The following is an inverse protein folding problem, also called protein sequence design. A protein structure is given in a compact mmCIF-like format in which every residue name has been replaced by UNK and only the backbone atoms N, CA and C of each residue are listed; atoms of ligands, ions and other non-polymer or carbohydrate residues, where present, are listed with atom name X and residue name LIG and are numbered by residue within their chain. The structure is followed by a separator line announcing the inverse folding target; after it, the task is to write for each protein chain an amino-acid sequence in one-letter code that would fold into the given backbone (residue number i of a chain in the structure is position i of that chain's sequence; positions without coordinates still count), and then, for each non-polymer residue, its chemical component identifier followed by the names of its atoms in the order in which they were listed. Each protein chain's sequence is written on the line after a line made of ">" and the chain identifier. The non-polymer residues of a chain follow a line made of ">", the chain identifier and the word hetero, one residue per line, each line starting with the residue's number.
data_IF_388204711864
#
_entry.id   IF_388204711864
#
_cell.length_a   1.000
_cell.length_b   1.000
_cell.length_c   1.000
_cell.angle_alpha   90.00
_cell.angle_beta   90.00
_cell.angle_gamma   90.00
#
_symmetry.space_group_name_H-M   'P 1'
#
loop_
_entity.id
_entity.type
_entity.pdbx_description
1 polymer ?
#
# COMPACT_ATOMS: atom_id res chain seq x y z
N UNK A 1 5.55 -17.10 -33.01
CA UNK A 1 6.07 -17.42 -31.81
C UNK A 1 6.62 -16.67 -30.79
N UNK A 2 8.11 -16.01 -31.09
CA UNK A 2 8.66 -15.56 -30.31
C UNK A 2 7.79 -14.22 -29.59
N UNK A 3 6.99 -13.28 -30.42
CA UNK A 3 6.27 -12.04 -29.81
C UNK A 3 5.78 -12.79 -28.75
N UNK A 4 4.67 -13.82 -28.50
CA UNK A 4 4.28 -14.32 -27.88
C UNK A 4 4.56 -14.59 -26.37
N UNK A 5 5.74 -14.99 -26.46
CA UNK A 5 6.57 -15.51 -25.17
C UNK A 5 7.47 -14.00 -25.02
N UNK A 6 7.86 -13.46 -25.29
CA UNK A 6 7.98 -11.98 -24.98
C UNK A 6 7.00 -11.01 -24.36
N UNK A 7 5.69 -11.81 -25.07
CA UNK A 7 4.46 -10.89 -24.24
C UNK A 7 4.03 -11.28 -23.03
N UNK A 8 4.39 -12.80 -23.18
CA UNK A 8 3.86 -13.47 -21.85
C UNK A 8 5.41 -13.29 -20.63
N UNK A 9 6.63 -13.15 -20.84
CA UNK A 9 7.41 -12.77 -20.30
C UNK A 9 7.28 -11.55 -19.40
N UNK A 10 6.97 -10.20 -20.51
CA UNK A 10 6.82 -9.51 -19.84
C UNK A 10 5.83 -8.35 -19.36
N UNK A 11 3.94 -9.19 -19.36
CA UNK A 11 3.43 -9.09 -18.82
C UNK A 11 3.81 -10.31 -17.09
N UNK A 12 4.27 -11.28 -16.89
CA UNK A 12 4.75 -12.06 -15.98
C UNK A 12 5.88 -11.09 -14.98
N UNK A 13 6.31 -10.48 -15.33
CA UNK A 13 7.18 -9.61 -15.06
C UNK A 13 7.00 -8.93 -14.83
N UNK A 14 5.67 -7.89 -15.09
CA UNK A 14 4.85 -6.45 -14.97
C UNK A 14 4.24 -7.00 -13.54
N UNK A 15 3.11 -8.12 -13.90
CA UNK A 15 2.44 -8.74 -12.54
C UNK A 15 3.38 -8.96 -11.56
N UNK A 16 4.42 -9.53 -11.19
CA UNK A 16 5.35 -9.92 -10.18
C UNK A 16 5.91 -8.87 -9.75
N UNK A 17 6.57 -7.63 -10.22
CA UNK A 17 6.54 -5.98 -10.07
C UNK A 17 5.39 -5.57 -9.12
N UNK A 18 4.48 -5.31 -9.67
CA UNK A 18 3.22 -4.65 -9.28
C UNK A 18 2.48 -5.47 -7.66
N UNK A 19 2.70 -6.96 -7.91
CA UNK A 19 2.55 -7.74 -6.77
C UNK A 19 3.45 -7.64 -5.80
N UNK A 20 4.58 -7.13 -6.17
CA UNK A 20 5.59 -7.19 -5.09
C UNK A 20 5.13 -5.47 -4.15
N UNK A 21 5.23 -4.70 -5.09
CA UNK A 21 4.85 -3.51 -4.54
C UNK A 21 3.68 -3.44 -3.81
N UNK A 22 2.67 -3.97 -3.93
CA UNK A 22 1.30 -3.99 -2.98
C UNK A 22 1.36 -4.49 -1.75
N UNK A 23 2.58 -5.73 -1.78
CA UNK A 23 2.46 -6.42 -0.45
C UNK A 23 3.37 -5.80 0.17
N UNK A 24 4.23 -5.08 -0.52
CA UNK A 24 6.05 -4.26 0.47
C UNK A 24 5.12 -3.06 1.27
N UNK A 25 4.30 -2.50 0.47
CA UNK A 25 3.31 -1.33 1.15
C UNK A 25 2.35 -1.59 1.92
N UNK A 26 1.87 -2.46 1.58
CA UNK A 26 1.04 -3.10 3.05
C UNK A 26 1.52 -3.33 4.09
N UNK A 27 2.85 -4.13 4.21
CA UNK A 27 3.93 -4.74 5.37
C UNK A 27 4.45 -3.54 5.90
N UNK A 28 4.99 -2.72 4.74
CA UNK A 28 5.89 -1.00 5.28
C UNK A 28 5.17 -0.53 6.07
N UNK A 29 3.79 -0.11 5.92
CA UNK A 29 2.73 0.53 6.46
C UNK A 29 2.58 -0.22 7.49
N UNK A 30 2.40 -1.40 8.20
CA UNK A 30 2.45 -2.22 9.34
C UNK A 30 1.16 -2.09 9.92
N UNK A 31 -0.31 -2.32 9.35
CA UNK A 31 -1.09 -2.39 8.83
C UNK A 31 -1.39 -4.02 9.81
N UNK A 32 -0.75 -4.99 9.08
CA UNK A 32 -0.70 -6.40 9.43
C UNK A 32 -0.30 -6.70 10.98
N UNK A 33 1.39 -6.09 11.07
CA UNK A 33 1.97 -6.37 12.48
C UNK A 33 0.71 -5.16 13.43
N UNK A 34 0.09 -4.15 12.69
CA UNK A 34 -1.18 -3.64 14.24
C UNK A 34 -1.99 -4.20 14.46
N UNK A 35 -2.83 -4.99 13.22
CA UNK A 35 -4.11 -5.68 13.52
C UNK A 35 -3.66 -7.07 14.46
N UNK A 36 -2.13 -7.86 14.15
CA UNK A 36 -2.01 -8.65 14.84
C UNK A 36 -1.33 -8.55 16.17
N UNK A 37 -0.62 -7.38 16.83
CA UNK A 37 -0.56 -6.41 18.08
C UNK A 37 -1.82 -6.55 18.53
N UNK A 38 -2.75 -5.74 18.35
CA UNK A 38 -3.92 -5.39 18.97
C UNK A 38 -4.97 -6.57 19.01
N UNK A 39 -4.86 -7.88 18.43
CA UNK A 39 -5.77 -9.00 18.46
C UNK A 39 -4.49 -9.93 19.68
N UNK A 40 -3.46 -9.24 19.80
CA UNK A 40 -2.40 -10.08 20.87
C UNK A 40 -2.19 -11.63 19.73
N UNK A 41 -2.57 -11.37 18.98
CA UNK A 41 -2.08 -12.77 17.86
C UNK A 41 -0.84 -12.59 17.15
N UNK A 42 0.41 -12.18 17.45
CA UNK A 42 1.75 -11.47 17.04
C UNK A 42 1.94 -13.15 16.44
N UNK A 43 1.46 -14.83 17.09
CA UNK A 43 2.65 -15.55 16.78
C UNK A 43 1.77 -16.16 15.66
N UNK A 44 0.87 -15.58 14.76
CA UNK A 44 -0.09 -15.75 13.70
C UNK A 44 0.28 -15.01 12.18
N UNK A 45 1.17 -14.16 12.54
CA UNK A 45 1.43 -12.96 11.36
C UNK A 45 1.44 -13.64 9.81
N UNK A 46 1.72 -14.95 9.93
CA UNK A 46 1.72 -15.63 8.27
C UNK A 46 0.06 -15.86 7.77
N UNK A 47 -0.42 -15.98 9.21
CA UNK A 47 -2.17 -16.08 8.31
C UNK A 47 -2.79 -14.96 7.84
N UNK A 48 -2.57 -14.01 8.78
CA UNK A 48 -2.66 -12.33 8.15
C UNK A 48 -2.22 -12.19 6.97
N UNK A 49 -0.75 -12.60 6.64
CA UNK A 49 -0.53 -12.23 5.10
C UNK A 49 -1.03 -13.15 4.40
N UNK A 50 -1.19 -14.28 4.48
CA UNK A 50 -2.13 -15.31 3.25
C UNK A 50 -3.52 -15.32 3.13
N UNK A 51 -3.98 -14.67 4.41
CA UNK A 51 -5.30 -13.87 4.00
C UNK A 51 -5.50 -12.20 3.02
N UNK A 52 -4.51 -11.57 3.41
CA UNK A 52 -3.94 -10.40 2.32
C UNK A 52 -4.04 -11.14 0.95
N UNK A 53 -3.01 -11.79 0.73
CA UNK A 53 -2.88 -12.51 -0.80
C UNK A 53 -4.12 -13.08 -0.91
N UNK A 54 -4.97 -14.24 -0.42
CA UNK A 54 -6.22 -14.38 -0.74
C UNK A 54 -6.95 -13.40 -1.20
N UNK A 55 -7.34 -12.53 -0.51
CA UNK A 55 -7.89 -10.85 -0.84
C UNK A 55 -7.68 -10.53 -1.68
N UNK A 56 -5.89 -10.36 -2.34
CA UNK A 56 -5.72 -9.31 -3.48
C UNK A 56 -5.93 -10.70 -4.75
N UNK A 57 -5.46 -11.95 -4.81
CA UNK A 57 -6.22 -12.88 -6.15
C UNK A 57 -7.50 -12.65 -6.03
N UNK A 58 -8.78 -12.69 -5.24
CA UNK A 58 -10.19 -12.54 -5.16
C UNK A 58 -10.19 -11.27 -5.92
N UNK A 59 -10.08 -10.36 -5.42
CA UNK A 59 -10.13 -8.75 -6.12
C UNK A 59 -9.46 -8.53 -7.54
N UNK A 60 -7.84 -9.35 -7.98
CA UNK A 60 -7.57 -8.98 -8.96
C UNK A 60 -8.63 -10.06 -10.05
N UNK A 61 -8.85 -10.99 -9.34
CA UNK A 61 -10.10 -11.93 -10.40
C UNK A 61 -11.14 -11.19 -10.79
N UNK A 62 -12.16 -10.47 -9.74
CA UNK A 62 -13.34 -9.52 -10.09
C UNK A 62 -12.74 -8.35 -10.53
N UNK A 63 -11.34 -7.65 -10.33
CA UNK A 63 -11.51 -6.73 -11.36
C UNK A 63 -11.02 -6.88 -12.58
N UNK A 64 -10.87 -8.18 -13.43
CA UNK A 64 -10.57 -8.71 -14.22
C UNK A 64 -11.68 -9.38 -15.17
N UNK A 65 -12.13 -9.83 -14.74
CA UNK A 65 -13.43 -10.67 -15.17
C UNK A 65 -14.83 -9.87 -14.90
N UNK A 66 -14.90 -8.67 -14.48
CA UNK A 66 -16.15 -7.34 -14.14
C UNK A 66 -17.20 -8.52 -14.07
N UNK A 67 -17.23 -9.45 -13.01
CA UNK A 67 -18.50 -10.30 -12.44
C UNK A 67 -19.46 -9.05 -12.48
N UNK A 68 -20.97 -9.25 -12.59
CA UNK A 68 -21.78 -8.58 -12.17
C UNK A 68 -22.24 -9.39 -11.37
N UNK A 69 -22.07 -9.16 -9.92
CA UNK A 69 -22.67 -10.13 -8.93
C UNK A 69 -23.70 -9.24 -8.23
N UNK A 70 -24.61 -9.35 -7.81
CA UNK A 70 -25.71 -8.91 -7.84
C UNK A 70 -25.84 -8.89 -5.86
N UNK A 71 -24.96 -8.36 -5.53
CA UNK A 71 -24.59 -8.09 -4.41
C UNK A 71 -25.57 -6.69 -3.92
N UNK A 72 -26.72 -6.79 -3.48
CA UNK A 72 -27.67 -6.42 -2.83
C UNK A 72 -27.03 -5.24 -1.89
N UNK A 73 -28.11 -4.39 -1.56
CA UNK A 73 -27.63 -3.34 -0.64
C UNK A 73 -26.92 -4.08 0.71
N UNK A 74 -26.83 -4.85 1.05
CA UNK A 74 -26.18 -5.43 2.49
C UNK A 74 -24.81 -6.07 2.02
N UNK A 75 -24.52 -6.25 0.92
CA UNK A 75 -23.70 -6.26 0.69
C UNK A 75 -22.47 -5.03 -0.02
N UNK A 76 -22.68 -3.71 -0.10
CA UNK A 76 -22.66 -2.80 -0.43
C UNK A 76 -22.41 -1.90 0.96
N UNK A 77 -23.13 -2.52 1.98
CA UNK A 77 -23.16 -1.81 3.56
C UNK A 77 -21.89 -2.80 3.93
N UNK A 78 -21.47 -4.17 3.62
CA UNK A 78 -20.83 -5.04 4.11
C UNK A 78 -18.83 -4.64 3.68
N UNK A 79 -19.11 -4.38 2.51
CA UNK A 79 -17.99 -4.36 1.86
C UNK A 79 -17.63 -2.40 2.31
N UNK A 80 -18.87 -1.49 2.51
CA UNK A 80 -17.89 -0.22 2.77
C UNK A 80 -17.52 -0.04 3.95
N UNK A 81 -18.06 -1.04 5.26
CA UNK A 81 -17.52 -1.42 6.59
C UNK A 81 -16.30 -2.07 6.74
N UNK A 82 -15.95 -2.66 5.72
CA UNK A 82 -14.75 -3.25 6.07
C UNK A 82 -13.63 -2.26 5.40
N UNK A 83 -13.78 -1.76 4.20
CA UNK A 83 -13.13 -1.12 3.58
C UNK A 83 -13.17 0.34 4.19
N UNK A 84 -13.77 0.82 5.05
CA UNK A 84 -13.91 1.50 6.07
C UNK A 84 -12.63 1.17 7.48
N UNK A 85 -12.99 0.27 8.12
CA UNK A 85 -11.95 -0.83 8.87
C UNK A 85 -10.59 -0.29 8.28
N UNK A 86 -10.36 -1.00 6.85
CA UNK A 86 -9.17 -1.12 6.21
C UNK A 86 -8.68 0.13 5.97
N UNK A 87 -9.31 1.19 5.55
CA UNK A 87 -8.85 2.42 5.25
C UNK A 87 -8.27 3.03 6.83
N UNK A 88 -8.94 3.28 7.76
CA UNK A 88 -8.65 3.65 9.26
C UNK A 88 -7.26 3.15 9.91
N UNK A 89 -7.19 1.57 9.56
CA UNK A 89 -6.17 1.28 10.08
C UNK A 89 -4.74 1.79 9.33
N UNK A 90 -5.25 1.83 8.04
CA UNK A 90 -3.92 2.49 6.94
C UNK A 90 -3.58 3.85 7.43
N UNK A 91 -4.67 4.44 8.07
CA UNK A 91 -4.13 5.93 8.09
C UNK A 91 -3.49 6.49 9.77
N UNK A 92 -4.00 5.22 10.69
CA UNK A 92 -3.54 5.63 12.13
C UNK A 92 -1.84 4.80 12.06
N UNK A 93 -1.90 3.85 11.12
CA UNK A 93 -0.66 3.38 10.58
C UNK A 93 0.96 4.08 10.14
N UNK A 94 -0.22 5.01 9.21
CA UNK A 94 0.73 6.30 8.31
C UNK A 94 1.26 7.19 9.87
N UNK A 95 0.29 7.80 10.49
CA UNK A 95 0.43 8.66 11.62
C UNK A 95 1.52 8.16 12.15
N UNK A 96 1.45 7.18 12.89
CA UNK A 96 2.52 6.11 13.80
C UNK A 96 3.94 6.25 12.94
N UNK A 97 4.01 5.75 11.83
CA UNK A 97 5.28 5.54 11.24
C UNK A 97 5.62 7.22 10.92
N UNK A 98 4.34 8.50 10.61
CA UNK A 98 4.68 10.14 10.86
C UNK A 98 5.47 10.51 11.69
N UNK A 99 4.86 9.85 13.36
CA UNK A 99 5.45 10.45 14.44
C UNK A 99 6.91 9.77 14.67
N UNK A 100 7.43 9.18 13.84
CA UNK A 100 8.39 7.88 14.31
C UNK A 100 9.86 8.88 13.57
N UNK A 101 9.36 9.52 12.59
CA UNK A 101 10.48 10.66 11.41
C UNK A 101 11.01 11.67 12.91
N UNK A 102 10.33 12.44 13.20
CA UNK A 102 11.07 13.30 14.52
C UNK A 102 11.14 13.05 15.70
N UNK A 103 10.96 11.70 15.76
CA UNK A 103 11.53 11.31 17.27
C UNK A 103 13.04 10.95 16.86
N UNK A 104 13.75 10.14 15.66
CA UNK A 104 14.83 9.47 15.40
C UNK A 104 15.30 10.63 14.57
N UNK A 105 15.37 12.12 14.20
CA UNK A 105 15.62 13.21 14.03
C UNK A 105 16.14 14.06 15.56
N UNK A 106 15.50 14.01 16.51
CA UNK A 106 15.54 14.31 17.91
C UNK A 106 16.83 13.87 18.06
N UNK A 107 16.95 12.32 18.40
CA UNK A 107 17.85 11.42 18.79
C UNK A 107 18.68 11.26 18.30
N UNK A 108 18.93 11.60 16.92
CA UNK A 108 20.37 12.14 15.86
C UNK A 108 21.22 14.08 16.28
N UNK A 109 19.94 14.55 17.59
CA UNK A 109 20.64 15.62 17.54
C UNK A 109 20.18 16.66 16.56
N UNK A 110 20.05 16.33 15.73
CA UNK A 110 19.12 17.45 14.76
C UNK A 110 18.76 18.41 15.15
N UNK A 111 19.50 19.80 15.94
CA UNK A 111 18.75 20.82 16.73
C UNK A 111 17.83 21.49 15.82
N UNK A 112 17.71 21.81 14.58
CA UNK A 112 17.10 22.73 13.71
C UNK A 112 17.34 22.52 11.96
N UNK A 113 16.98 21.67 12.01
CA UNK A 113 17.29 20.99 10.29
C UNK A 113 16.07 20.25 9.93
N UNK A 114 14.71 19.90 10.66
CA UNK A 114 13.49 19.06 10.45
C UNK A 114 12.83 19.58 9.03
N UNK A 115 12.76 21.22 9.14
CA UNK A 115 11.93 21.88 8.24
C UNK A 115 12.63 22.04 6.79
N UNK A 116 13.78 22.13 6.78
CA UNK A 116 14.87 22.22 5.61
C UNK A 116 14.81 20.83 4.96
N UNK A 117 14.53 19.67 5.69
CA UNK A 117 14.44 18.21 4.91
C UNK A 117 12.91 18.35 4.79
N UNK A 118 11.86 18.50 5.61
CA UNK A 118 10.53 18.42 5.22
C UNK A 118 10.24 19.24 3.37
N UNK A 119 11.29 20.93 3.69
CA UNK A 119 11.42 21.53 2.38
C UNK A 119 11.78 20.94 1.38
N UNK A 120 12.83 20.26 1.26
CA UNK A 120 14.17 19.52 0.19
C UNK A 120 13.26 18.40 -0.39
N UNK A 121 12.53 17.92 0.60
CA UNK A 121 11.88 17.02 0.02
C UNK A 121 10.55 16.94 -0.51
N UNK A 122 9.92 18.22 -0.32
CA UNK A 122 8.66 18.80 -0.20
C UNK A 122 9.05 19.48 -2.51
N UNK A 123 9.92 20.16 -2.13
CA UNK A 123 10.53 20.52 -3.55
C UNK A 123 11.11 19.46 -4.53
N UNK A 124 12.11 18.37 -4.28
CA UNK A 124 12.09 17.79 -5.27
C UNK A 124 10.85 16.87 -5.94
N UNK A 125 9.46 16.40 -4.53
CA UNK A 125 8.38 16.35 -5.47
C UNK A 125 7.35 17.31 -5.87
N UNK A 126 7.32 18.54 -5.96
CA UNK A 126 7.18 19.52 -6.80
C UNK A 126 7.82 19.75 -8.18
N UNK A 127 9.35 19.13 -8.37
CA UNK A 127 9.84 19.10 -9.40
C UNK A 127 9.82 18.04 -10.12
N UNK A 128 9.46 17.09 -9.71
CA UNK A 128 9.29 15.73 -9.95
C UNK A 128 7.96 15.74 -10.69
N UNK A 129 6.88 16.41 -10.04
CA UNK A 129 5.55 16.34 -10.37
C UNK A 129 5.79 17.64 -11.56
N UNK A 130 5.83 18.13 -11.96
CA UNK A 130 6.04 19.87 -12.63
C UNK A 130 6.69 18.81 -14.04
N UNK A 131 7.64 18.13 -14.40
CA UNK A 131 8.68 17.40 -14.94
C UNK A 131 7.71 16.30 -15.73
N UNK A 132 7.03 15.65 -14.86
CA UNK A 132 6.30 14.81 -14.99
C UNK A 132 4.98 15.30 -16.34
N UNK A 133 4.55 16.67 -15.97
CA UNK A 133 3.04 17.23 -16.36
C UNK A 133 3.61 18.06 -17.62
N UNK A 134 4.70 18.22 -17.99
CA UNK A 134 5.36 19.38 -19.17
C UNK A 134 6.29 18.41 -20.05
N UNK A 135 7.27 17.31 -19.36
CA UNK A 135 8.02 16.19 -19.84
C UNK A 135 7.69 15.45 -20.74
N UNK A 136 6.26 14.57 -19.48
CA UNK A 136 6.04 13.16 -20.41
C UNK A 136 4.73 12.99 -20.67
N UNK A 137 3.98 14.34 -21.15
CA UNK A 137 2.92 14.28 -21.74
C UNK A 137 3.03 13.75 -23.14
#
# INVERSE_FOLDING_TARGET
>A
MIRYSLLAIIGFAGGLIVAAGVFAFITLLGVLNRLASKTNTAKHILLYENMVILGGILGNTWFIYQWDIPFGIIGLILFGLFSGIFVGCQAMALAEVLDVIPIFAKRIKIKYGMPYIVASIAIGKAVGALFQLYVWK
#
